data_IF_175708856186
#
_entry.id   IF_175708856186
#
_cell.length_a   1.000
_cell.length_b   1.000
_cell.length_c   1.000
_cell.angle_alpha   90.00
_cell.angle_beta   90.00
_cell.angle_gamma   90.00
#
_symmetry.space_group_name_H-M   'P 1'
#
loop_
_entity.id
_entity.type
_entity.pdbx_description
1 polymer ?
#
# COMPACT_ATOMS: atom_id res chain seq x y z
N UNK A 1 -3.00 -0.80 -38.05
CA UNK A 1 -3.64 -2.44 -37.36
C UNK A 1 -4.33 -1.57 -36.04
N UNK A 2 -5.37 -2.17 -35.95
CA UNK A 2 -6.78 -1.36 -35.07
C UNK A 2 -6.54 -0.97 -33.54
N UNK A 3 -6.77 -0.02 -33.42
CA UNK A 3 -7.22 0.47 -32.30
C UNK A 3 -7.63 0.56 -31.51
N UNK A 4 -8.72 -0.25 -31.19
CA UNK A 4 -9.81 -0.54 -30.44
C UNK A 4 -10.07 -1.66 -29.40
N UNK A 5 -8.82 -1.54 -28.35
CA UNK A 5 -8.71 -2.71 -27.28
C UNK A 5 -7.80 -2.43 -26.41
N UNK A 6 -7.77 -0.62 -25.61
CA UNK A 6 -7.10 -0.50 -24.53
C UNK A 6 -7.68 -0.45 -23.20
N UNK A 7 -8.92 -1.12 -23.63
CA UNK A 7 -10.47 0.04 -22.01
C UNK A 7 -10.22 -1.23 -20.99
N UNK A 8 -9.50 -1.84 -19.98
CA UNK A 8 -9.81 -2.04 -18.70
C UNK A 8 -8.74 -2.53 -17.67
N UNK A 9 -8.56 -1.00 -16.82
CA UNK A 9 -7.87 -1.27 -15.65
C UNK A 9 -6.96 -0.38 -15.20
N UNK A 10 -7.24 1.06 -15.19
CA UNK A 10 -6.77 2.10 -14.53
C UNK A 10 -7.06 3.05 -13.66
N UNK A 11 -6.64 3.09 -12.65
CA UNK A 11 -7.51 3.97 -10.95
C UNK A 11 -8.67 3.06 -9.96
N UNK A 12 -7.79 1.83 -9.49
CA UNK A 12 -8.51 1.61 -8.91
C UNK A 12 -7.46 0.60 -7.45
N UNK A 13 -6.22 1.19 -7.41
CA UNK A 13 -5.63 0.34 -6.71
C UNK A 13 -5.55 0.64 -4.87
N UNK A 14 -6.21 1.94 -4.85
CA UNK A 14 -6.68 1.88 -3.02
C UNK A 14 -7.88 2.19 -3.27
N UNK A 15 -9.34 2.50 -3.91
CA UNK A 15 -10.78 3.12 -4.01
C UNK A 15 -11.71 1.99 -4.56
N UNK A 16 -11.18 0.86 -5.39
CA UNK A 16 -12.81 -0.08 -5.21
C UNK A 16 -12.24 -1.60 -4.57
N UNK A 17 -12.01 -1.85 -3.70
CA UNK A 17 -12.66 -3.04 -3.40
C UNK A 17 -13.75 -3.44 -2.56
N UNK A 18 -14.34 -2.02 -2.36
CA UNK A 18 -15.88 -2.21 -1.52
C UNK A 18 -17.01 -2.40 -2.63
N UNK A 19 -17.96 -3.45 -2.73
CA UNK A 19 -19.07 -3.69 -3.34
C UNK A 19 -18.75 -4.30 -4.70
N UNK A 20 -18.80 -5.79 -5.45
CA UNK A 20 -19.11 -6.48 -5.73
C UNK A 20 -19.71 -7.72 -5.43
N UNK A 21 -20.81 -7.93 -5.05
CA UNK A 21 -21.24 -9.26 -4.59
C UNK A 21 -23.18 -8.64 -4.67
N UNK A 22 -23.68 -9.14 -5.65
CA UNK A 22 -25.19 -9.43 -5.73
C UNK A 22 -26.51 -8.15 -5.27
N UNK A 23 -26.51 -7.44 -6.50
CA UNK A 23 -27.84 -6.93 -6.92
C UNK A 23 -28.76 -7.94 -7.32
N UNK A 24 -29.95 -8.17 -5.81
CA UNK A 24 -31.02 -8.60 -6.69
C UNK A 24 -31.75 -8.24 -5.55
N UNK A 25 -33.01 -7.07 -6.17
CA UNK A 25 -33.95 -6.25 -6.14
C UNK A 25 -34.49 -6.72 -4.73
N UNK A 26 -35.02 -5.96 -3.56
CA UNK A 26 -36.47 -6.01 -3.54
C UNK A 26 -36.51 -3.89 -3.22
N UNK A 27 -37.98 -4.36 -3.80
CA UNK A 27 -38.96 -3.09 -3.79
C UNK A 27 -39.19 -2.93 -2.62
N UNK A 28 -39.78 -1.48 -1.96
CA UNK A 28 -40.97 -0.58 -1.23
C UNK A 28 -40.37 0.38 -0.13
N UNK A 29 -40.91 1.50 -0.32
CA UNK A 29 -40.81 2.75 0.28
C UNK A 29 -41.11 3.02 1.81
N UNK A 30 -39.96 4.15 2.16
CA UNK A 30 -40.38 4.84 3.34
C UNK A 30 -39.99 4.50 4.67
N UNK A 31 -38.81 4.89 5.05
CA UNK A 31 -38.67 5.70 6.53
C UNK A 31 -37.90 6.50 6.74
N UNK A 32 -38.85 7.48 7.93
CA UNK A 32 -38.19 8.81 7.82
C UNK A 32 -37.00 9.07 8.70
N UNK A 33 -35.78 9.49 8.26
CA UNK A 33 -34.56 9.78 9.24
C UNK A 33 -34.75 10.35 10.73
N UNK A 34 -35.22 9.60 11.31
CA UNK A 34 -34.91 10.26 12.67
C UNK A 34 -33.34 10.15 13.48
N UNK A 35 -32.94 11.43 13.77
CA UNK A 35 -31.86 11.63 14.39
C UNK A 35 -32.07 12.18 16.22
N UNK A 36 -31.36 10.67 16.41
CA UNK A 36 -31.00 10.62 17.72
C UNK A 36 -29.35 11.31 18.20
N UNK A 37 -29.54 12.15 19.18
CA UNK A 37 -28.36 12.68 19.58
C UNK A 37 -27.89 11.64 20.89
N UNK A 38 -26.95 11.88 21.96
CA UNK A 38 -26.61 11.05 22.31
C UNK A 38 -26.04 9.64 22.22
N UNK A 39 -24.59 9.52 21.51
CA UNK A 39 -23.74 8.19 22.24
C UNK A 39 -23.12 8.88 22.97
N UNK A 40 -22.86 7.90 23.67
CA UNK A 40 -21.61 7.52 24.46
C UNK A 40 -20.94 6.84 23.55
N UNK A 41 -19.02 7.59 24.03
CA UNK A 41 -17.88 6.65 23.98
C UNK A 41 -18.21 5.24 24.23
N UNK A 42 -18.72 4.06 23.25
CA UNK A 42 -18.39 2.92 23.38
C UNK A 42 -16.95 2.99 22.58
N UNK A 43 -16.03 2.43 23.56
CA UNK A 43 -14.67 1.66 22.70
C UNK A 43 -14.91 0.86 21.74
N UNK A 44 -15.24 1.29 20.31
CA UNK A 44 -15.00 1.06 18.92
C UNK A 44 -13.85 0.50 18.52
N UNK A 45 -13.17 -0.53 18.95
CA UNK A 45 -11.94 -1.72 18.78
C UNK A 45 -12.64 -2.07 17.63
N UNK A 46 -12.31 -2.14 15.87
CA UNK A 46 -12.60 -2.87 15.10
C UNK A 46 -12.50 -4.33 15.43
N UNK A 47 -13.00 -5.31 15.10
CA UNK A 47 -12.79 -6.65 15.41
C UNK A 47 -11.44 -7.42 14.89
N UNK A 48 -10.93 -7.84 15.61
CA UNK A 48 -10.05 -8.88 14.86
C UNK A 48 -9.96 -9.26 13.48
N UNK A 49 -9.24 -9.19 12.45
CA UNK A 49 -9.66 -9.70 11.15
C UNK A 49 -9.53 -11.39 11.27
N UNK A 50 -9.83 -11.43 10.06
CA UNK A 50 -9.47 -13.35 9.86
C UNK A 50 -9.25 -13.61 8.33
N UNK A 51 -8.32 -14.68 8.42
CA UNK A 51 -7.93 -15.92 9.24
C UNK A 51 -6.87 -15.34 10.03
N UNK A 52 -6.78 -15.39 11.15
CA UNK A 52 -4.81 -15.66 12.15
C UNK A 52 -4.17 -16.57 11.87
N UNK A 53 -3.01 -16.34 11.67
CA UNK A 53 -1.97 -17.59 12.12
C UNK A 53 -1.30 -17.43 12.89
N UNK A 54 -0.76 -18.48 13.33
CA UNK A 54 0.58 -18.56 14.49
C UNK A 54 1.80 -18.88 13.53
N UNK A 55 2.27 -18.38 13.74
CA UNK A 55 3.99 -18.60 13.99
C UNK A 55 5.26 -18.78 14.87
N UNK A 56 6.08 -19.70 14.60
CA UNK A 56 6.68 -20.01 15.98
C UNK A 56 8.15 -19.31 15.98
N UNK A 57 8.63 -18.70 16.60
CA UNK A 57 10.06 -17.99 16.76
C UNK A 57 11.10 -18.10 17.47
N UNK A 58 11.37 -20.13 17.26
CA UNK A 58 12.00 -19.75 18.79
C UNK A 58 11.20 -20.93 19.82
N UNK A 59 11.68 -19.64 21.16
CA UNK A 59 10.64 -20.33 21.97
C UNK A 59 9.46 -19.44 22.37
N UNK A 60 9.33 -18.39 21.72
CA UNK A 60 8.11 -17.29 21.30
C UNK A 60 7.18 -17.87 20.23
N UNK A 61 5.81 -17.75 20.04
CA UNK A 61 4.92 -17.50 18.98
C UNK A 61 4.32 -16.06 18.64
N UNK A 62 3.94 -15.85 18.02
CA UNK A 62 3.00 -14.75 17.45
C UNK A 62 2.18 -15.43 16.33
N UNK A 63 0.53 -14.78 16.86
CA UNK A 63 -0.17 -14.79 16.28
C UNK A 63 -0.64 -13.79 15.72
N UNK A 64 -0.93 -13.59 13.89
CA UNK A 64 -1.07 -12.58 13.35
C UNK A 64 -1.90 -12.47 12.23
N UNK A 65 -2.94 -11.74 11.50
CA UNK A 65 -3.21 -11.53 10.11
C UNK A 65 -2.39 -11.44 9.58
N UNK A 66 -1.93 -12.90 8.50
CA UNK A 66 -1.45 -12.76 7.44
C UNK A 66 -0.96 -12.21 6.25
N UNK A 67 -1.48 -11.00 5.96
CA UNK A 67 -2.17 -9.93 4.99
C UNK A 67 -1.62 -8.18 5.34
N UNK A 68 -1.65 -7.37 5.26
CA UNK A 68 -1.71 -5.89 5.13
C UNK A 68 -3.53 -5.53 5.00
N UNK A 69 -3.90 -4.47 5.14
CA UNK A 69 -5.19 -3.98 4.82
C UNK A 69 -5.24 -2.18 4.67
N UNK A 70 -6.10 -1.66 3.59
CA UNK A 70 -6.26 -0.31 3.31
C UNK A 70 -7.20 0.56 4.53
N UNK A 71 -7.50 -0.25 5.41
CA UNK A 71 -8.49 -0.08 6.15
C UNK A 71 -8.62 -1.15 7.64
N UNK A 72 -9.28 -0.76 8.44
CA UNK A 72 -9.66 -1.49 9.26
C UNK A 72 -10.99 -2.63 9.55
N UNK A 73 -10.53 -4.36 9.46
CA UNK A 73 -11.63 -5.38 9.25
C UNK A 73 -11.56 -5.14 7.45
N UNK A 74 -11.23 -4.60 6.69
CA UNK A 74 -11.14 -3.95 5.38
C UNK A 74 -10.18 -5.37 4.69
N UNK A 75 -10.55 -6.34 3.07
CA UNK A 75 -10.38 -7.15 2.31
C UNK A 75 -8.57 -7.21 2.41
N UNK A 76 -8.19 -7.83 2.20
CA UNK A 76 -6.98 -8.61 2.56
C UNK A 76 -6.23 -7.90 1.48
N UNK A 77 -4.97 -7.22 1.46
CA UNK A 77 -4.13 -6.39 0.22
C UNK A 77 -2.97 -7.22 -0.37
N UNK A 78 -2.00 -7.13 0.88
CA UNK A 78 -0.80 -7.88 0.50
C UNK A 78 -0.42 -8.79 1.51
N UNK A 79 0.35 -10.37 0.97
CA UNK A 79 0.67 -11.18 2.27
C UNK A 79 1.74 -10.79 2.80
N UNK A 80 1.55 -10.75 4.34
CA UNK A 80 3.03 -10.89 4.84
C UNK A 80 3.88 -11.60 4.83
N UNK A 81 5.06 -11.32 4.37
CA UNK A 81 6.03 -12.39 3.84
C UNK A 81 7.08 -12.49 4.51
N UNK A 82 7.55 -11.41 5.54
CA UNK A 82 8.89 -11.23 6.31
C UNK A 82 7.99 -11.24 7.57
N UNK A 83 9.25 -12.17 8.79
CA UNK A 83 9.13 -12.22 10.14
C UNK A 83 10.02 -11.56 10.83
N UNK A 84 10.07 -11.31 11.77
CA UNK A 84 10.91 -10.78 12.70
C UNK A 84 10.90 -10.77 14.38
N UNK A 85 11.20 -12.31 14.64
CA UNK A 85 10.84 -12.65 16.33
C UNK A 85 11.93 -11.70 17.16
N UNK A 86 11.25 -10.77 18.18
CA UNK A 86 12.10 -10.47 19.40
C UNK A 86 12.80 -9.18 18.70
N UNK A 87 12.71 -8.51 17.52
CA UNK A 87 13.01 -7.11 16.74
C UNK A 87 11.89 -6.29 16.12
N UNK A 88 13.26 -5.04 17.02
CA UNK A 88 12.10 -3.66 16.97
C UNK A 88 11.85 -3.21 15.24
N UNK A 89 10.86 -2.64 15.45
CA UNK A 89 10.96 -2.16 13.27
C UNK A 89 12.47 -1.32 13.06
N UNK A 90 12.50 -0.28 14.36
CA UNK A 90 13.51 0.88 13.95
C UNK A 90 14.97 0.06 13.71
N UNK A 91 15.28 -1.36 14.57
CA UNK A 91 16.31 -1.83 14.37
C UNK A 91 16.52 -2.76 12.54
N UNK A 92 15.13 -3.21 12.22
CA UNK A 92 15.07 -3.50 10.84
C UNK A 92 15.62 -2.72 9.79
N UNK A 93 14.83 -1.64 10.30
CA UNK A 93 15.56 -0.29 9.26
C UNK A 93 16.65 0.41 9.08
N UNK A 94 17.22 -0.08 10.94
CA UNK A 94 18.77 0.55 10.33
C UNK A 94 19.76 -0.80 9.73
N UNK A 95 19.07 -1.71 9.74
CA UNK A 95 19.65 -2.63 9.42
C UNK A 95 19.77 -2.75 7.69
N UNK A 96 18.91 -2.70 7.18
CA UNK A 96 18.82 -2.49 5.56
C UNK A 96 19.32 -0.87 5.21
N UNK A 97 19.32 0.14 5.77
CA UNK A 97 19.56 1.60 5.49
C UNK A 97 21.62 1.75 5.61
N UNK A 98 21.70 0.80 6.22
CA UNK A 98 23.52 0.31 6.06
C UNK A 98 24.08 0.09 4.60
N UNK A 99 23.20 -0.95 4.02
CA UNK A 99 24.09 -1.76 2.86
C UNK A 99 24.15 -0.97 1.52
N UNK A 100 25.20 -0.93 1.33
CA UNK A 100 25.85 -0.03 -0.24
C UNK A 100 25.09 -0.84 -1.46
N UNK A 101 23.70 -1.57 -1.33
CA UNK A 101 23.21 -2.05 -2.76
C UNK A 101 23.82 -3.35 -3.26
N UNK A 102 25.26 -3.45 -3.58
CA UNK A 102 25.86 -4.67 -3.67
C UNK A 102 25.14 -6.15 -3.51
N UNK A 103 24.84 -6.63 -4.45
CA UNK A 103 23.91 -7.72 -4.22
C UNK A 103 24.25 -9.17 -5.30
N UNK A 104 25.57 -8.54 -5.78
CA UNK A 104 26.33 -9.25 -6.79
C UNK A 104 26.34 -11.24 -6.69
N UNK A 105 27.18 -10.82 -5.55
CA UNK A 105 27.75 -12.14 -5.01
C UNK A 105 26.24 -13.18 -4.40
N UNK A 106 24.74 -12.78 -4.27
CA UNK A 106 23.81 -13.84 -4.25
C UNK A 106 23.10 -13.86 -5.38
N UNK A 107 23.71 -13.51 -6.77
CA UNK A 107 23.25 -13.42 -8.16
C UNK A 107 22.09 -12.55 -8.55
N UNK A 108 22.22 -11.42 -8.06
CA UNK A 108 21.17 -10.32 -7.93
C UNK A 108 22.05 -9.40 -9.32
N UNK A 109 21.35 -8.69 -10.42
CA UNK A 109 22.07 -8.94 -11.30
C UNK A 109 22.24 -6.92 -10.90
N UNK A 110 24.00 -6.43 -11.15
CA UNK A 110 24.00 -5.21 -10.69
C UNK A 110 23.60 -4.24 -12.00
N UNK A 111 22.06 -3.82 -11.68
CA UNK A 111 21.32 -3.16 -12.87
C UNK A 111 20.30 -2.34 -11.50
N UNK A 112 19.60 -1.59 -11.87
CA UNK A 112 18.39 -0.92 -11.10
C UNK A 112 17.23 -1.83 -11.37
N UNK A 113 16.43 -2.05 -10.49
CA UNK A 113 16.76 -1.63 -8.88
C UNK A 113 16.79 -2.70 -8.07
N UNK A 114 18.11 -3.90 -8.38
CA UNK A 114 18.55 -4.56 -7.65
C UNK A 114 19.70 -4.54 -7.08
N UNK A 115 20.83 -3.19 -7.76
CA UNK A 115 21.75 -2.54 -7.10
C UNK A 115 21.35 -1.44 -6.48
N UNK A 116 20.42 -1.02 -5.78
CA UNK A 116 20.14 0.05 -5.21
C UNK A 116 20.39 -0.35 -3.48
N UNK A 117 20.66 0.89 -3.00
CA UNK A 117 20.14 1.17 -1.06
C UNK A 117 19.12 1.38 -0.97
N UNK A 118 18.72 0.54 0.34
CA UNK A 118 17.27 0.88 1.08
C UNK A 118 17.08 3.09 1.52
N UNK A 119 15.82 3.32 0.95
CA UNK A 119 15.84 4.38 1.83
C UNK A 119 14.23 4.83 1.93
N UNK A 120 13.83 5.87 2.48
CA UNK A 120 12.34 5.91 3.18
C UNK A 120 11.74 6.24 1.95
N UNK A 121 10.35 5.40 2.01
CA UNK A 121 9.70 5.27 1.28
C UNK A 121 8.56 6.27 1.39
N UNK A 122 7.88 6.42 0.24
CA UNK A 122 6.96 7.46 0.08
C UNK A 122 5.10 6.04 -0.50
N UNK A 123 4.40 6.30 0.25
CA UNK A 123 3.30 5.13 0.23
C UNK A 123 2.44 5.19 0.95
N UNK A 124 0.70 4.94 0.58
CA UNK A 124 -0.19 5.10 1.97
C UNK A 124 0.26 4.09 2.68
N UNK A 125 -0.29 4.39 4.11
CA UNK A 125 0.08 4.01 4.99
C UNK A 125 -1.41 2.54 4.54
N UNK A 126 -0.78 1.50 5.39
CA UNK A 126 -1.46 -0.05 5.51
C UNK A 126 -1.56 -0.37 6.93
N UNK A 127 -2.50 -0.94 7.33
CA UNK A 127 -3.01 -1.74 8.56
C UNK A 127 -2.40 -3.17 8.75
N UNK A 128 -2.11 -3.49 9.51
CA UNK A 128 -1.87 -5.05 10.15
C UNK A 128 -2.37 -5.32 11.39
N UNK A 129 -2.31 -6.64 11.94
CA UNK A 129 -3.12 -6.93 13.17
C UNK A 129 -2.19 -8.08 13.80
N UNK A 130 -1.83 -8.10 14.88
CA UNK A 130 -1.01 -9.09 15.98
C UNK A 130 -2.21 -9.56 17.41
N UNK A 131 -2.21 -10.56 17.81
CA UNK A 131 -2.53 -10.75 19.23
C UNK A 131 -1.06 -11.13 20.14
N UNK A 132 -0.95 -10.07 21.59
CA UNK A 132 -2.25 -9.14 21.88
C UNK A 132 -2.35 -7.80 21.55
N UNK A 133 -1.29 -7.28 20.57
CA UNK A 133 -1.36 -6.27 20.14
C UNK A 133 -2.12 -5.17 19.38
N UNK A 134 -2.73 -6.06 18.99
CA UNK A 134 -4.61 -5.54 18.41
C UNK A 134 -3.68 -5.03 17.02
N UNK A 135 -4.79 -3.80 16.74
CA UNK A 135 -4.08 -3.27 14.67
C UNK A 135 -2.84 -2.27 14.96
N UNK A 136 -1.98 -2.37 13.80
CA UNK A 136 -0.97 -1.63 14.00
C UNK A 136 -0.72 -1.25 12.39
N UNK A 137 -0.36 -0.24 12.44
CA UNK A 137 0.20 0.77 10.74
C UNK A 137 1.57 0.34 10.72
N UNK A 138 1.66 0.21 8.78
CA UNK A 138 2.96 0.19 7.90
C UNK A 138 3.89 1.68 8.95
N UNK A 139 4.38 1.97 9.97
CA UNK A 139 4.96 3.01 10.23
C UNK A 139 6.11 3.15 9.61
N UNK A 140 7.04 2.12 9.64
CA UNK A 140 8.08 2.58 8.95
C UNK A 140 7.61 1.91 7.33
N UNK A 141 7.90 2.35 6.08
CA UNK A 141 8.13 2.01 4.85
C UNK A 141 9.29 2.89 4.54
N UNK A 142 10.04 1.16 3.59
CA UNK A 142 11.63 1.60 2.74
C UNK A 142 11.13 0.88 1.72
N UNK A 143 12.10 1.66 0.44
CA UNK A 143 11.94 1.43 -0.60
C UNK A 143 13.39 1.52 -1.38
N UNK A 144 13.62 0.29 -1.85
CA UNK A 144 14.57 0.16 -2.95
C UNK A 144 14.74 0.22 -4.24
N UNK A 145 15.35 1.25 -5.25
CA UNK A 145 14.89 2.04 -6.47
C UNK A 145 14.24 2.79 -6.49
N UNK A 146 13.96 3.78 -7.69
CA UNK A 146 13.23 5.07 -7.29
C UNK A 146 11.13 4.53 -7.19
N UNK A 147 11.12 5.79 -6.97
CA UNK A 147 9.54 5.89 -6.88
C UNK A 147 8.68 5.17 -8.58
N UNK A 148 8.97 5.64 -9.57
CA UNK A 148 8.91 4.72 -10.85
C UNK A 148 10.10 4.79 -11.73
N UNK A 149 10.19 3.55 -12.49
CA UNK A 149 9.39 3.22 -13.01
C UNK A 149 9.12 1.55 -12.23
N UNK A 150 10.42 1.01 -11.59
CA UNK A 150 10.29 -0.26 -11.03
C UNK A 150 10.56 -0.10 -9.20
N UNK A 151 10.47 -0.95 -8.31
CA UNK A 151 11.16 -0.34 -6.71
C UNK A 151 10.68 -1.83 -6.24
N UNK A 152 11.46 -2.25 -5.35
CA UNK A 152 11.43 -3.36 -4.53
C UNK A 152 10.60 -1.96 -3.14
N UNK A 153 9.20 -2.64 -2.79
CA UNK A 153 8.82 -1.81 -1.18
C UNK A 153 8.34 -3.20 -0.02
N UNK A 154 9.19 -2.07 0.81
CA UNK A 154 8.77 -2.60 2.32
C UNK A 154 7.78 -1.83 3.13
N UNK A 155 6.96 -3.01 4.05
CA UNK A 155 6.46 -2.11 4.86
C UNK A 155 6.07 -2.44 6.46
N UNK A 156 7.06 -2.19 7.39
CA UNK A 156 7.05 -2.68 8.74
C UNK A 156 6.00 -2.33 9.47
N UNK A 157 5.33 -3.29 10.40
CA UNK A 157 4.52 -3.36 11.17
C UNK A 157 5.09 -3.73 12.57
N UNK A 158 5.29 -3.18 13.87
CA UNK A 158 5.00 -3.69 15.03
C UNK A 158 3.95 -4.24 15.46
N UNK A 159 4.34 -5.89 15.91
CA UNK A 159 3.63 -6.82 16.28
C UNK A 159 3.98 -7.30 17.89
N UNK A 160 3.90 -6.40 18.67
CA UNK A 160 4.33 -6.73 20.40
C UNK A 160 5.79 -6.53 20.03
N UNK A 161 6.67 -7.24 20.65
CA UNK A 161 7.86 -7.59 20.96
C UNK A 161 8.47 -8.46 19.50
N UNK A 162 7.38 -8.48 18.35
CA UNK A 162 7.76 -8.84 17.04
C UNK A 162 7.72 -7.75 16.06
N UNK A 163 8.37 -7.81 14.75
CA UNK A 163 8.04 -7.15 13.12
C UNK A 163 7.62 -8.06 12.79
N UNK A 164 6.71 -7.81 12.27
CA UNK A 164 5.78 -8.42 10.66
C UNK A 164 6.72 -7.63 9.56
N UNK A 165 6.28 -7.80 8.63
CA UNK A 165 6.45 -6.98 7.12
C UNK A 165 5.95 -8.03 5.95
N UNK A 166 5.43 -6.85 5.37
CA UNK A 166 5.14 -6.85 3.86
C UNK A 166 5.82 -6.47 2.39
N UNK A 167 6.93 -7.37 1.84
CA UNK A 167 7.64 -6.49 1.12
C UNK A 167 7.41 -7.33 -0.44
N UNK A 168 7.34 -6.40 -0.79
CA UNK A 168 7.02 -6.15 -2.89
C UNK A 168 7.71 -5.45 -3.91
N UNK A 169 7.69 -6.31 -5.25
CA UNK A 169 8.36 -5.97 -6.20
C UNK A 169 7.44 -5.45 -7.09
N UNK A 170 7.46 -4.40 -7.32
CA UNK A 170 6.28 -3.84 -7.72
C UNK A 170 6.71 -2.78 -9.42
N UNK A 171 5.66 -2.33 -10.01
CA UNK A 171 5.62 -1.22 -11.17
C UNK A 171 4.80 -0.22 -10.65
N UNK A 172 5.50 0.97 -10.99
CA UNK A 172 4.59 2.57 -11.21
C UNK A 172 3.87 2.25 -12.65
N UNK A 173 2.44 2.20 -12.48
CA UNK A 173 1.61 2.01 -13.37
C UNK A 173 2.10 3.38 -14.31
N UNK A 174 2.02 3.53 -15.67
CA UNK A 174 2.45 4.72 -16.02
C UNK A 174 1.59 6.32 -15.81
N UNK A 175 1.68 6.73 -15.77
CA UNK A 175 0.99 8.17 -16.10
C UNK A 175 0.01 8.35 -14.05
N UNK A 176 0.77 7.55 -13.35
CA UNK A 176 -0.43 7.49 -12.31
C UNK A 176 0.62 7.07 -11.15
N UNK A 177 -0.12 7.22 -10.19
CA UNK A 177 0.14 7.06 -8.20
C UNK A 177 0.46 5.65 -7.94
N UNK A 178 -0.22 5.12 -8.81
CA UNK A 178 -0.55 3.42 -8.20
C UNK A 178 0.46 2.89 -9.20
N UNK A 179 0.65 1.63 -8.29
CA UNK A 179 1.64 0.24 -8.11
C UNK A 179 0.66 -0.58 -8.67
N UNK A 180 1.43 -1.41 -9.53
CA UNK A 180 1.06 -2.96 -9.37
C UNK A 180 2.26 -3.80 -8.97
N UNK A 181 1.60 -5.06 -8.04
CA UNK A 181 2.89 -5.88 -7.59
C UNK A 181 3.41 -7.12 -8.54
N UNK A 182 4.61 -6.90 -8.95
CA UNK A 182 4.93 -8.26 -9.67
C UNK A 182 5.40 -9.87 -9.13
N UNK A 183 6.03 -8.98 -7.89
CA UNK A 183 6.32 -10.39 -7.10
C UNK A 183 6.41 -10.25 -5.38
N UNK A 184 5.87 -10.84 -4.76
CA UNK A 184 6.33 -11.34 -3.32
C UNK A 184 7.09 -11.69 -3.35
N UNK A 185 7.73 -13.06 -3.53
CA UNK A 185 8.76 -13.75 -3.56
C UNK A 185 10.34 -12.94 -3.82
N UNK A 186 10.41 -12.59 -5.08
CA UNK A 186 11.58 -11.50 -4.94
C UNK A 186 11.64 -10.92 -4.14
N UNK A 187 11.38 -9.77 -3.96
CA UNK A 187 10.93 -8.93 -2.33
C UNK A 187 11.59 -9.88 -1.53
N UNK A 188 10.38 -10.56 -1.08
CA UNK A 188 11.33 -11.40 0.09
C UNK A 188 12.71 -11.83 -0.26
N UNK A 189 12.93 -12.72 -1.24
CA UNK A 189 14.32 -13.08 -1.23
C UNK A 189 15.41 -12.14 -1.28
N UNK A 190 15.04 -10.66 -1.73
CA UNK A 190 15.95 -9.34 -1.77
C UNK A 190 16.25 -8.88 -0.34
N UNK A 191 15.06 -8.76 0.65
CA UNK A 191 15.33 -8.53 2.31
C UNK A 191 16.35 -9.84 2.59
N UNK A 192 15.95 -10.57 2.79
CA UNK A 192 16.78 -12.20 3.22
C UNK A 192 18.32 -11.74 2.49
N UNK A 193 18.56 -11.66 1.86
CA UNK A 193 19.60 -11.30 0.76
C UNK A 193 20.47 -9.95 1.65
N UNK A 194 19.69 -9.26 1.94
CA UNK A 194 20.40 -7.80 2.52
C UNK A 194 20.03 -7.75 4.17
N UNK A 195 19.38 -9.01 4.62
CA UNK A 195 19.97 -9.37 6.21
C UNK A 195 20.76 -10.17 6.26
N UNK A 196 21.05 -10.82 6.00
CA UNK A 196 22.06 -12.22 5.49
C UNK A 196 23.85 -11.38 5.14
N UNK A 197 23.61 -9.97 4.69
CA UNK A 197 24.46 -9.24 4.51
C UNK A 197 25.03 -7.80 5.36
N UNK A 198 23.86 -7.92 5.83
CA UNK A 198 24.12 -6.63 7.23
C UNK A 198 24.90 -7.61 8.43
N UNK A 199 25.07 -8.77 8.15
CA UNK A 199 25.58 -9.40 9.38
C UNK A 199 24.78 -9.74 10.94
N UNK A 200 23.75 -9.18 10.79
CA UNK A 200 23.01 -9.08 12.22
C UNK A 200 21.85 -10.17 12.12
N UNK A 201 22.09 -10.75 11.58
CA UNK A 201 21.76 -12.34 11.82
C UNK A 201 21.91 -13.33 12.90
N UNK A 202 21.44 -13.68 14.33
CA UNK A 202 21.76 -14.45 15.16
C UNK A 202 21.69 -16.03 14.59
N UNK A 203 20.77 -16.58 13.49
CA UNK A 203 20.29 -17.53 12.84
C UNK A 203 20.34 -17.63 11.49
N UNK A 204 20.76 -18.82 11.10
CA UNK A 204 20.20 -18.87 9.54
C UNK A 204 18.22 -18.87 9.50
N UNK A 205 18.18 -17.66 8.01
CA UNK A 205 16.62 -17.69 7.48
C UNK A 205 16.48 -18.83 7.54
N UNK A 206 14.97 -19.22 8.20
CA UNK A 206 14.07 -19.96 8.22
C UNK A 206 12.68 -19.81 7.50
N UNK A 207 12.08 -20.35 7.22
CA UNK A 207 10.93 -20.08 6.38
C UNK A 207 9.57 -20.71 7.41
N UNK A 208 8.51 -19.90 7.51
CA UNK A 208 7.47 -20.43 8.59
C UNK A 208 6.46 -21.77 7.86
N UNK A 209 5.92 -22.02 8.80
CA UNK A 209 4.54 -23.09 7.81
C UNK A 209 3.92 -22.40 6.82
N UNK A 210 2.84 -22.93 5.92
CA UNK A 210 1.93 -22.11 5.17
C UNK A 210 0.97 -21.28 5.72
N UNK A 211 1.30 -19.85 5.50
CA UNK A 211 0.56 -19.00 5.90
C UNK A 211 -0.80 -18.11 5.08
N UNK A 212 -0.08 -18.08 3.93
CA UNK A 212 -1.34 -17.39 2.86
C UNK A 212 -1.66 -18.34 1.93
N UNK A 213 -2.70 -18.56 0.85
CA UNK A 213 -2.58 -19.59 -0.43
C UNK A 213 -1.48 -19.85 -1.30
N UNK A 214 -1.01 -20.91 -1.66
CA UNK A 214 -0.41 -21.40 -2.38
C UNK A 214 -1.22 -21.56 -3.91
N UNK A 215 -0.46 -21.80 -4.91
CA UNK A 215 0.94 -21.56 -5.36
C UNK A 215 0.81 -20.06 -5.87
N UNK A 216 -0.17 -19.37 -5.76
CA UNK A 216 -0.34 -17.70 -6.16
C UNK A 216 -1.27 -17.05 -5.00
N UNK A 217 -1.05 -15.81 -5.55
CA UNK A 217 -1.94 -14.78 -4.71
C UNK A 217 -2.27 -13.49 -5.54
N UNK A 218 -3.93 -12.54 -5.89
CA UNK A 218 -3.81 -11.96 -7.34
C UNK A 218 -3.14 -12.22 -8.49
N UNK A 219 -3.31 -11.23 -8.96
CA UNK A 219 -3.16 -11.52 -10.39
C UNK A 219 -3.13 -9.78 -10.93
N UNK A 220 -2.04 -9.46 -11.54
CA UNK A 220 -1.70 -8.84 -12.29
C UNK A 220 -2.79 -8.21 -14.04
N UNK A 221 -2.98 -7.31 -14.00
CA UNK A 221 -3.56 -6.81 -14.78
C UNK A 221 -3.48 -7.14 -16.16
N UNK A 222 -3.70 -8.05 -17.36
CA UNK A 222 -3.12 -8.04 -18.98
C UNK A 222 -2.83 -6.39 -19.38
N UNK A 223 -3.39 -5.33 -19.53
CA UNK A 223 -3.29 -4.49 -20.21
C UNK A 223 -2.18 -3.79 -19.18
N UNK A 224 -1.67 -3.80 -17.60
CA UNK A 224 -0.62 -3.30 -17.42
C UNK A 224 0.94 -4.04 -17.35
N UNK A 225 0.48 -5.50 -17.78
CA UNK A 225 1.28 -6.59 -17.77
C UNK A 225 1.68 -6.28 -19.31
N UNK A 226 1.43 -6.44 -20.10
CA UNK A 226 1.35 -6.39 -21.58
C UNK A 226 2.16 -5.44 -22.48
N UNK A 227 2.18 -3.80 -20.93
CA UNK A 227 3.31 -2.99 -21.00
C UNK A 227 4.56 -2.91 -20.75
N UNK A 228 4.69 -4.36 -19.70
CA UNK A 228 6.00 -4.66 -19.25
C UNK A 228 6.99 -4.83 -20.38
N UNK A 229 7.92 -4.65 -19.94
CA UNK A 229 9.31 -5.14 -20.58
C UNK A 229 9.40 -6.14 -20.27
N UNK A 230 10.21 -6.61 -21.87
CA UNK A 230 10.11 -7.95 -21.91
C UNK A 230 11.18 -9.09 -20.80
N UNK A 231 11.80 -8.27 -20.03
CA UNK A 231 13.12 -9.03 -18.65
C UNK A 231 11.98 -8.75 -17.57
N UNK A 232 11.30 -8.22 -17.46
CA UNK A 232 9.92 -7.80 -16.14
C UNK A 232 8.77 -8.79 -16.53
N UNK A 233 8.28 -9.24 -17.88
CA UNK A 233 7.43 -10.59 -17.88
C UNK A 233 8.09 -11.91 -17.78
N UNK A 234 9.74 -12.03 -18.38
CA UNK A 234 10.21 -13.23 -17.63
C UNK A 234 10.50 -13.18 -16.26
N UNK A 235 10.55 -12.57 -15.49
CA UNK A 235 11.07 -12.26 -13.77
C UNK A 235 9.49 -12.83 -13.48
N UNK A 236 8.13 -12.12 -13.95
CA UNK A 236 6.98 -12.74 -13.38
C UNK A 236 6.69 -14.10 -13.75
N UNK A 237 7.45 -14.93 -14.67
CA UNK A 237 7.42 -16.03 -15.20
C UNK A 237 5.75 -16.43 -15.84
N UNK A 238 5.49 -15.09 -16.37
CA UNK A 238 4.27 -15.19 -16.90
C UNK A 238 4.63 -15.32 -18.38
N UNK A 239 3.30 -15.31 -19.26
CA UNK A 239 3.43 -15.41 -20.89
C UNK A 239 4.21 -14.64 -21.77
N UNK A 240 4.36 -14.14 -23.04
CA UNK A 240 4.94 -12.83 -23.65
C UNK A 240 4.18 -11.67 -23.72
N UNK A 241 2.74 -12.27 -23.52
CA UNK A 241 1.69 -11.63 -24.02
C UNK A 241 0.58 -12.15 -22.92
N UNK A 242 -0.14 -11.14 -22.57
CA UNK A 242 -1.15 -11.60 -21.28
C UNK A 242 -2.57 -11.44 -21.98
N UNK A 243 -3.59 -12.39 -22.24
CA UNK A 243 -5.08 -12.10 -22.65
C UNK A 243 -5.75 -12.48 -21.66
N UNK A 244 -5.39 -12.92 -20.55
CA UNK A 244 -6.30 -13.17 -19.24
C UNK A 244 -5.25 -12.40 -17.98
N UNK A 245 -5.89 -12.48 -16.82
CA UNK A 245 -5.22 -11.53 -15.45
C UNK A 245 -3.58 -12.79 -14.98
N UNK A 246 -2.74 -12.62 -14.77
CA UNK A 246 -1.45 -12.83 -14.92
C UNK A 246 -1.32 -13.32 -12.54
N UNK A 247 -1.19 -14.38 -12.93
CA UNK A 247 -1.33 -14.88 -11.30
C UNK A 247 -0.31 -14.28 -10.81
N UNK A 248 0.34 -14.01 -9.96
CA UNK A 248 1.67 -13.70 -9.27
C UNK A 248 1.30 -14.42 -7.94
N UNK A 249 3.19 -15.20 -7.87
CA UNK A 249 3.87 -16.58 -7.31
C UNK A 249 3.17 -16.26 -6.17
N UNK A 250 3.32 -17.15 -4.69
CA UNK A 250 2.89 -16.95 -3.66
C UNK A 250 3.18 -18.40 -3.39
N UNK A 251 4.53 -18.36 -2.72
CA UNK A 251 4.74 -19.95 -1.72
C UNK A 251 4.02 -20.12 -0.63
N UNK A 252 3.40 -19.22 -0.17
CA UNK A 252 2.42 -19.26 0.92
C UNK A 252 3.02 -19.18 2.20
N UNK A 253 4.74 -18.52 2.23
CA UNK A 253 5.39 -18.23 3.56
C UNK A 253 6.24 -17.18 3.66
N UNK A 254 6.52 -16.86 5.05
CA UNK A 254 7.01 -15.91 5.32
C UNK A 254 8.36 -16.52 5.03
N UNK A 255 9.43 -15.25 5.54
CA UNK A 255 11.08 -15.75 5.99
C UNK A 255 10.84 -15.22 7.62
N UNK A 256 11.19 -16.16 8.35
CA UNK A 256 11.72 -15.83 9.74
C UNK A 256 13.06 -15.34 9.74
N UNK A 257 13.62 -14.05 10.07
CA UNK A 257 15.27 -13.21 10.08
C UNK A 257 15.32 -12.93 11.71
N UNK A 258 16.03 -13.90 12.38
CA UNK A 258 15.99 -13.68 13.83
C UNK A 258 17.51 -12.88 14.25
N UNK A 259 17.72 -11.47 14.62
CA UNK A 259 18.74 -11.02 14.50
C UNK A 259 19.49 -10.99 16.15
N UNK A 260 20.96 -11.07 16.35
CA UNK A 260 21.69 -11.69 16.84
C UNK A 260 21.77 -10.63 18.31
N UNK A 261 21.08 -9.30 17.88
CA UNK A 261 21.22 -8.04 18.70
C UNK A 261 20.47 -6.91 18.09
N UNK A 262 20.52 -5.91 19.12
CA UNK A 262 19.91 -4.53 18.33
C UNK A 262 20.70 -3.48 17.69
N UNK A 263 20.20 -3.01 16.48
CA UNK A 263 20.59 -2.55 15.06
C UNK A 263 20.27 -0.99 15.92
N UNK A 264 21.33 -0.42 15.80
CA UNK A 264 21.21 1.64 16.42
C UNK A 264 21.39 2.06 15.12
N UNK A 265 19.96 2.92 14.99
CA UNK A 265 19.91 3.52 13.71
C UNK A 265 20.98 4.85 13.91
N UNK A 266 21.22 5.60 12.84
CA UNK A 266 22.29 6.72 12.58
C UNK A 266 21.03 7.87 13.15
N UNK A 267 20.97 8.92 13.34
CA UNK A 267 20.14 10.25 13.53
C UNK A 267 20.41 10.55 12.12
N UNK A 268 18.88 11.03 11.38
CA UNK A 268 19.09 11.67 9.99
C UNK A 268 17.78 11.90 9.99
N UNK A 269 18.03 13.06 9.06
CA UNK A 269 16.79 13.93 8.30
C UNK A 269 16.90 13.34 7.11
N UNK A 270 15.32 12.99 6.37
CA UNK A 270 15.48 12.88 4.81
C UNK A 270 14.35 13.84 4.64
N UNK A 271 14.49 14.29 3.40
CA UNK A 271 13.18 14.91 2.55
C UNK A 271 13.57 14.49 1.21
N UNK A 272 12.40 14.11 0.44
CA UNK A 272 12.27 13.77 -0.45
C UNK A 272 10.78 14.63 -1.11
N UNK A 273 11.07 14.97 -1.88
CA UNK A 273 9.98 15.73 -3.04
C UNK A 273 9.93 15.42 -4.34
N UNK A 274 9.00 15.57 -5.44
CA UNK A 274 8.79 15.45 -6.84
C UNK A 274 7.34 16.06 -7.14
N UNK A 275 6.92 15.82 -8.42
CA UNK A 275 5.70 16.58 -8.71
C UNK A 275 5.70 15.25 -9.86
N UNK A 276 3.66 14.66 -10.07
CA UNK A 276 3.72 13.87 -11.06
C UNK A 276 2.59 14.30 -11.60
N UNK A 277 2.91 14.35 -12.79
CA UNK A 277 2.36 15.20 -13.92
C UNK A 277 0.52 13.86 -14.48
N UNK A 278 -0.31 14.15 -14.11
CA UNK A 278 -1.32 13.42 -14.39
C UNK A 278 -1.33 14.10 -15.74
N UNK A 279 -2.32 12.77 -16.80
CA UNK A 279 -2.32 13.29 -18.00
C UNK A 279 -2.96 12.09 -18.54
N UNK A 280 -4.05 11.13 -18.49
CA UNK A 280 -4.64 10.30 -18.20
C UNK A 280 -6.03 10.28 -18.11
N UNK A 281 -6.98 9.16 -18.69
CA UNK A 281 -8.25 9.01 -18.99
C UNK A 281 -8.80 7.60 -18.22
N UNK A 282 -9.44 8.38 -17.03
CA UNK A 282 -9.43 7.05 -16.06
C UNK A 282 -10.97 6.96 -15.85
N UNK A 283 -11.80 6.05 -15.07
CA UNK A 283 -13.09 5.33 -14.68
C UNK A 283 -13.27 6.51 -13.81
N UNK A 284 -14.25 7.19 -13.46
CA UNK A 284 -14.97 8.38 -12.07
C UNK A 284 -14.16 7.63 -11.05
N UNK A 285 -13.36 7.96 -9.86
CA UNK A 285 -13.12 7.13 -8.70
C UNK A 285 -14.60 6.97 -7.81
N UNK A 286 -15.59 7.96 -7.61
CA UNK A 286 -17.04 8.09 -7.05
C UNK A 286 -17.92 8.39 -7.79
N UNK A 287 -19.04 8.29 -6.73
CA UNK A 287 -20.16 8.67 -7.73
C UNK A 287 -20.19 8.17 -9.23
N UNK A 288 -20.05 7.17 -9.31
CA UNK A 288 -20.37 6.65 -10.62
C UNK A 288 -21.80 6.27 -11.01
N UNK A 289 -22.60 7.11 -12.29
CA UNK A 289 -23.79 6.89 -12.38
C UNK A 289 -23.80 5.84 -13.80
N UNK A 290 -22.86 5.62 -14.74
CA UNK A 290 -22.30 4.70 -15.46
C UNK A 290 -21.13 3.64 -15.77
N UNK A 291 -21.46 2.77 -16.13
CA UNK A 291 -20.20 2.22 -16.55
C UNK A 291 -19.02 2.76 -17.64
N UNK A 292 -19.54 3.82 -18.08
CA UNK A 292 -18.79 4.67 -19.17
C UNK A 292 -18.16 5.82 -19.16
N UNK A 293 -18.97 6.12 -17.39
CA UNK A 293 -18.05 7.48 -16.44
C UNK A 293 -16.93 7.63 -16.96
N UNK A 294 -16.15 8.23 -17.29
CA UNK A 294 -14.59 8.47 -17.78
C UNK A 294 -14.42 9.95 -17.60
N UNK A 295 -13.03 10.25 -17.24
CA UNK A 295 -12.68 11.77 -17.21
C UNK A 295 -11.38 11.64 -17.32
N UNK A 296 -10.81 12.47 -18.53
CA UNK A 296 -9.53 12.84 -18.62
C UNK A 296 -9.14 14.10 -17.46
N UNK A 297 -8.30 13.25 -16.72
CA UNK A 297 -7.48 13.71 -15.52
C UNK A 297 -6.28 14.59 -16.28
N UNK A 298 -5.88 15.73 -16.12
CA UNK A 298 -4.91 16.82 -16.08
C UNK A 298 -4.08 17.53 -15.28
N UNK A 299 -3.17 17.63 -14.92
CA UNK A 299 -2.33 18.73 -14.04
C UNK A 299 -1.58 17.89 -12.75
N UNK A 300 -0.69 18.40 -11.91
CA UNK A 300 0.39 18.11 -11.25
C UNK A 300 -0.19 17.82 -9.39
N UNK A 301 0.25 16.71 -8.86
CA UNK A 301 0.01 16.46 -7.51
C UNK A 301 1.54 16.66 -7.29
N UNK A 302 1.85 17.61 -6.37
CA UNK A 302 3.43 17.56 -5.40
C UNK A 302 3.10 16.51 -4.24
N UNK A 303 4.59 16.03 -4.35
CA UNK A 303 4.20 15.15 -3.19
C UNK A 303 5.44 15.48 -2.77
N UNK A 304 5.64 15.19 -0.89
CA UNK A 304 6.66 15.73 0.20
C UNK A 304 7.17 15.03 1.37
N UNK A 305 8.15 14.64 1.69
CA UNK A 305 8.19 13.34 2.50
C UNK A 305 8.73 14.06 3.26
N UNK A 306 9.06 14.09 5.06
CA UNK A 306 10.30 14.63 6.01
C UNK A 306 10.20 13.08 6.75
N UNK A 307 11.44 12.80 6.99
CA UNK A 307 11.63 11.64 8.18
C UNK A 307 12.98 12.30 8.81
N UNK A 308 12.49 12.18 10.17
CA UNK A 308 13.51 12.41 11.40
C UNK A 308 13.87 11.21 12.11
N UNK A 309 14.86 11.18 12.43
CA UNK A 309 15.32 9.88 13.40
C UNK A 309 16.10 9.94 14.11
N UNK A 310 15.68 10.84 15.53
CA UNK A 310 16.82 10.94 16.58
C UNK A 310 17.85 10.16 17.10
N UNK A 311 18.81 10.77 18.09
CA UNK A 311 19.79 10.10 18.50
C UNK A 311 19.37 9.10 19.04
N UNK A 312 18.37 8.91 20.40
CA UNK A 312 17.51 8.16 20.63
C UNK A 312 17.21 6.80 19.64
N UNK A 313 16.82 6.92 18.25
CA UNK A 313 16.71 5.86 17.86
C UNK A 313 14.64 6.16 17.03
N UNK A 314 13.86 7.49 17.85
CA UNK A 314 12.40 7.85 17.58
C UNK A 314 12.38 8.33 16.25
N UNK A 315 11.53 7.83 15.39
CA UNK A 315 11.34 7.63 14.13
C UNK A 315 9.96 8.78 14.01
N UNK A 316 10.06 9.69 13.11
CA UNK A 316 8.63 10.46 12.49
C UNK A 316 8.59 10.63 11.52
N UNK A 317 8.00 10.25 10.59
CA UNK A 317 7.78 10.74 8.91
C UNK A 317 6.26 11.54 8.79
N UNK A 318 6.32 12.27 8.10
CA UNK A 318 5.42 12.98 7.33
C UNK A 318 5.28 13.03 6.23
N UNK A 319 4.72 12.99 5.59
CA UNK A 319 3.90 12.64 3.93
C UNK A 319 2.98 14.15 3.86
N UNK A 320 3.14 14.52 2.67
CA UNK A 320 2.17 15.06 1.84
C UNK A 320 1.70 15.17 0.42
N UNK A 321 0.77 14.97 -0.18
CA UNK A 321 0.21 14.88 -1.54
C UNK A 321 -0.45 15.75 -1.77
N UNK A 322 -0.34 17.19 -2.43
CA UNK A 322 -1.64 18.27 -3.20
C UNK A 322 -1.61 18.07 -4.44
N UNK A 323 -3.05 18.47 -5.11
CA UNK A 323 -2.89 19.16 -6.67
C UNK A 323 -4.17 19.36 -6.59
N UNK A 324 -4.05 20.14 -7.93
CA UNK A 324 -5.24 20.73 -8.52
C UNK A 324 -5.19 20.61 -10.06
N UNK A 325 -6.62 19.30 -10.10
CA UNK A 325 -6.29 18.64 -11.50
C UNK A 325 -7.59 19.16 -12.08
N UNK A 326 -7.30 19.43 -13.02
CA UNK A 326 -8.70 19.92 -13.96
C UNK A 326 -8.98 18.11 -14.93
N UNK A 327 -10.94 17.75 -14.97
CA UNK A 327 -11.53 16.59 -15.29
C UNK A 327 -12.26 17.41 -16.24
N UNK A 328 -11.82 16.40 -16.92
CA UNK A 328 -12.78 16.65 -18.51
C UNK A 328 -13.62 15.21 -18.46
N UNK A 329 -14.86 15.00 -18.16
CA UNK A 329 -15.67 13.95 -18.59
C UNK A 329 -14.95 13.71 -20.41
N UNK A 330 -15.07 12.57 -20.69
CA UNK A 330 -14.61 12.03 -22.15
C UNK A 330 -15.26 10.67 -21.93
N UNK A 331 -16.10 10.24 -23.47
CA UNK A 331 -16.05 8.93 -24.07
C UNK A 331 -15.29 8.36 -24.17
N UNK A 332 -15.11 7.06 -23.11
CA UNK A 332 -13.68 6.14 -23.18
C UNK A 332 -13.37 5.26 -24.57
N UNK A 333 -14.67 4.94 -25.31
CA UNK A 333 -14.32 4.55 -26.41
C UNK A 333 -13.58 5.53 -27.80
N UNK A 334 -14.55 6.38 -27.81
CA UNK A 334 -13.78 7.18 -29.08
C UNK A 334 -12.80 8.81 -28.72
N UNK A 335 -12.33 9.07 -27.46
CA UNK A 335 -11.82 10.20 -26.71
C UNK A 335 -12.78 11.31 -26.69
N UNK A 336 -13.93 11.49 -27.41
CA UNK A 336 -14.63 12.89 -27.61
C UNK A 336 -15.28 13.42 -25.72
N UNK A 337 -14.58 14.26 -25.49
CA UNK A 337 -15.44 15.13 -24.87
C UNK A 337 -16.62 15.48 -24.47
N UNK A 338 -17.34 15.32 -23.36
CA UNK A 338 -18.56 15.31 -23.06
C UNK A 338 -18.56 16.26 -21.70
N UNK A 339 -19.51 16.89 -21.67
CA UNK A 339 -20.12 17.66 -20.66
C UNK A 339 -18.83 19.37 -19.85
N UNK A 340 -19.28 19.69 -19.15
CA UNK A 340 -18.08 20.93 -18.55
C UNK A 340 -16.86 20.46 -17.87
N UNK A 341 -15.47 21.18 -18.12
CA UNK A 341 -14.41 21.02 -17.25
C UNK A 341 -14.38 21.34 -16.11
N UNK A 342 -14.29 20.32 -14.87
CA UNK A 342 -14.46 20.44 -13.88
C UNK A 342 -13.11 20.88 -12.87
N UNK A 343 -12.82 21.58 -11.76
CA UNK A 343 -12.11 21.14 -11.31
C UNK A 343 -11.41 20.01 -10.11
N UNK A 344 -10.70 19.46 -9.86
CA UNK A 344 -10.34 18.47 -8.73
C UNK A 344 -9.55 19.20 -7.83
N UNK A 345 -9.45 19.28 -6.18
CA UNK A 345 -8.51 19.35 -5.41
C UNK A 345 -8.42 18.01 -4.72
N UNK A 346 -6.58 17.46 -5.05
CA UNK A 346 -6.53 16.38 -4.02
C UNK A 346 -5.50 16.49 -2.81
N UNK A 347 -5.72 16.30 -1.79
CA UNK A 347 -4.98 16.34 -0.68
C UNK A 347 -4.86 15.09 0.02
N UNK A 348 -3.64 14.59 0.89
CA UNK A 348 -3.41 13.62 1.32
C UNK A 348 -2.08 14.06 2.71
N UNK A 349 -2.67 13.41 4.02
CA UNK A 349 -2.05 14.03 4.87
C UNK A 349 -1.46 12.78 5.41
N UNK A 350 0.21 12.02 5.43
CA UNK A 350 0.17 11.09 6.23
C UNK A 350 1.17 10.90 7.45
N UNK A 351 1.08 10.56 8.58
CA UNK A 351 1.82 10.90 9.96
C UNK A 351 2.44 9.24 10.25
N UNK A 352 3.68 9.23 10.84
CA UNK A 352 4.20 7.81 11.27
C UNK A 352 5.20 8.64 12.54
N UNK A 353 4.63 7.52 13.59
CA UNK A 353 6.04 7.96 14.70
C UNK A 353 6.00 6.54 15.64
N UNK A 354 7.39 6.53 15.52
CA UNK A 354 7.81 5.34 16.36
C UNK A 354 9.23 5.58 17.33
N UNK A 355 8.26 5.50 18.69
CA UNK A 355 9.34 5.52 19.67
C UNK A 355 9.08 4.38 20.39
N UNK A 356 9.84 3.98 21.88
CA UNK A 356 9.91 3.11 22.68
C UNK A 356 8.59 2.52 23.69
N UNK A 357 7.45 4.27 23.42
CA UNK A 357 6.61 3.96 24.08
C UNK A 357 5.18 3.78 22.93
N UNK A 358 5.47 4.33 22.27
CA UNK A 358 4.43 4.54 20.99
C UNK A 358 4.76 3.72 19.39
N UNK A 359 4.32 3.26 18.78
CA UNK A 359 4.20 3.24 17.62
C UNK A 359 2.63 3.90 16.76
N UNK A 360 2.74 5.15 15.95
CA UNK A 360 1.35 5.85 15.58
C UNK A 360 1.45 5.42 14.14
N UNK A 361 0.21 5.23 13.39
CA UNK A 361 -0.10 5.67 12.23
C UNK A 361 -0.62 6.66 11.59
N UNK A 362 -1.21 7.48 11.26
CA UNK A 362 -2.50 8.69 10.78
C UNK A 362 -2.19 8.95 9.38
N UNK A 363 -3.06 9.01 8.63
CA UNK A 363 -3.20 9.32 7.44
C UNK A 363 -4.78 10.34 7.25
N UNK A 364 -4.62 10.79 6.48
CA UNK A 364 -6.05 12.02 5.57
C UNK A 364 -5.89 11.93 4.25
N UNK A 365 -6.41 11.50 3.52
CA UNK A 365 -6.85 11.69 1.92
C UNK A 365 -8.14 12.71 1.97
N UNK A 366 -8.37 13.15 1.07
CA UNK A 366 -9.23 14.24 0.57
C UNK A 366 -9.17 14.52 -0.98
N UNK A 367 -10.71 14.36 -1.76
CA UNK A 367 -11.01 14.65 -3.00
C UNK A 367 -11.96 15.41 -2.92
N UNK A 368 -12.14 16.48 -3.71
CA UNK A 368 -13.47 17.25 -3.89
C UNK A 368 -13.04 17.47 -5.63
N UNK A 369 -14.25 17.24 -5.96
CA UNK A 369 -14.45 18.35 -7.37
C UNK A 369 -15.14 19.87 -7.30
N UNK A 370 -14.76 20.80 -7.77
CA UNK A 370 -15.27 22.36 -7.69
C UNK A 370 -16.11 22.45 -9.08
N UNK A 371 -17.09 23.41 -8.83
CA UNK A 371 -17.68 23.98 -7.48
C UNK A 371 -18.25 22.75 -6.75
N UNK A 372 -18.06 23.28 -5.78
CA UNK A 372 -19.01 22.57 -4.98
C UNK A 372 -20.16 22.83 -4.35
N UNK A 373 -20.63 23.74 -5.26
CA UNK A 373 -22.22 24.04 -5.20
C UNK A 373 -23.14 23.66 -6.36
N UNK A 374 -22.51 23.02 -7.05
CA UNK A 374 -22.90 22.41 -8.20
C UNK A 374 -23.75 20.83 -7.86
N UNK A 375 -24.76 20.44 -7.67
CA UNK A 375 -25.43 19.26 -7.59
C UNK A 375 -24.87 18.31 -8.42
N UNK A 376 -23.59 17.93 -9.00
CA UNK A 376 -22.71 17.13 -9.20
C UNK A 376 -21.67 16.98 -9.33
N UNK A 377 -20.89 17.92 -7.54
CA UNK A 377 -19.28 18.11 -7.93
C UNK A 377 -18.67 17.02 -6.47
N UNK A 378 -19.00 15.93 -7.03
CA UNK A 378 -19.03 14.61 -5.62
C UNK A 378 -17.43 14.83 -4.62
N UNK A 379 -17.45 14.06 -3.40
CA UNK A 379 -16.40 14.45 -2.45
C UNK A 379 -15.83 13.04 -1.93
N UNK A 380 -15.12 12.31 -1.59
CA UNK A 380 -14.25 11.80 -0.98
C UNK A 380 -13.35 12.34 0.00
N UNK A 381 -13.24 11.68 1.34
CA UNK A 381 -12.81 11.96 2.46
C UNK A 381 -12.47 10.19 3.30
N UNK A 382 -10.98 10.18 3.34
CA UNK A 382 -10.59 8.46 4.18
C UNK A 382 -9.96 9.14 4.95
N UNK A 383 -9.78 8.21 6.14
CA UNK A 383 -8.95 8.87 7.62
C UNK A 383 -8.92 7.06 7.72
N UNK A 384 -7.58 7.21 8.30
CA UNK A 384 -7.27 6.22 9.32
C UNK A 384 -6.31 6.70 10.26
N UNK A 385 -6.43 5.86 11.35
CA UNK A 385 -5.63 6.19 12.74
C UNK A 385 -5.23 4.67 13.35
N UNK A 386 -4.33 3.95 14.10
CA UNK A 386 -3.82 3.65 14.49
C UNK A 386 -2.64 3.67 15.68
N UNK A 387 -2.98 3.05 16.43
CA UNK A 387 -2.03 3.37 17.79
C UNK A 387 -2.21 2.92 18.99
N UNK A 388 -1.40 3.69 20.01
CA UNK A 388 -2.32 3.16 21.46
C UNK A 388 -3.09 3.97 22.06
N UNK A 389 -3.56 3.32 22.61
CA UNK A 389 -4.82 3.74 23.77
C UNK A 389 -6.47 3.38 23.02
N UNK A 390 -6.30 2.23 22.07
CA UNK A 390 -7.60 1.48 22.14
C UNK A 390 -7.97 2.89 20.94
N UNK A 391 -7.82 3.53 20.26
CA UNK A 391 -7.89 4.59 19.23
C UNK A 391 -8.09 4.39 17.84
N UNK A 392 -8.24 2.82 17.36
CA UNK A 392 -8.20 2.66 15.91
C UNK A 392 -9.45 2.60 15.64
N UNK A 393 -9.18 3.83 13.93
CA UNK A 393 -10.39 4.37 13.28
C UNK A 393 -9.82 4.34 12.22
N UNK A 394 -10.87 4.31 11.59
CA UNK A 394 -10.99 4.73 9.90
C UNK A 394 -12.12 4.99 9.48
N UNK A 395 -12.46 5.92 8.93
CA UNK A 395 -13.46 6.23 8.06
C UNK A 395 -13.29 6.40 6.03
N UNK A 396 -14.12 6.00 5.41
CA UNK A 396 -14.92 6.32 4.52
C UNK A 396 -16.17 6.95 3.89
N UNK A 397 -15.97 8.49 3.45
CA UNK A 397 -16.98 8.91 3.38
C UNK A 397 -17.09 9.59 2.14
N UNK A 398 -18.15 9.15 1.41
CA UNK A 398 -17.98 9.45 -0.15
C UNK A 398 -19.92 9.94 0.01
N UNK A 399 -19.22 11.54 -0.67
CA UNK A 399 -20.51 12.36 -0.43
C UNK A 399 -21.20 12.74 -2.25
N UNK A 400 -21.91 12.10 -2.83
CA UNK A 400 -22.64 12.35 -4.00
C UNK A 400 -23.45 13.24 -3.97
N UNK A 401 -23.84 13.86 -5.07
CA UNK A 401 -24.54 14.85 -5.23
C UNK A 401 -26.03 14.17 -5.57
N UNK A 402 -26.86 14.77 -5.54
CA UNK A 402 -28.03 13.67 -6.06
C UNK A 402 -28.92 14.00 -7.25
#
# INVERSE_FOLDING_TARGET
MDTSTILRGLLVASLLQTAACDLTEPTAPGAALSVQPDMALASLTDPAPSPLVNVSGGSSSLEFWPYTGTALGGPPSDPMNLVFPDVDIRSVRAALMMLDGNRTAYGFPAVAPFNCTWKEAMGANQTGYATPSGWTGSAIQLECGDYGPVRFHLRLFSAGDWTIANGHFEVQVQGTNAHEVLSWELAKQLVTVDMVRSGVLGAAPAPTGLITPTPTYRTINPSIYNLLPAALKTLTGGPSTATAPVPIANDGRAMILRFAGDVQGERSVAKREFVLNFNQTIPKPFCVRSPYDYLRVTGPIDFSQQVVVSGSGNFISRFHARGQLQLIPVNPLTGAVGGDTLTARVMEHDRSVVTDQVTLVAALQLQVILPVKDLASGSMRATLHVGPGGSDHDELVISCAS
#
